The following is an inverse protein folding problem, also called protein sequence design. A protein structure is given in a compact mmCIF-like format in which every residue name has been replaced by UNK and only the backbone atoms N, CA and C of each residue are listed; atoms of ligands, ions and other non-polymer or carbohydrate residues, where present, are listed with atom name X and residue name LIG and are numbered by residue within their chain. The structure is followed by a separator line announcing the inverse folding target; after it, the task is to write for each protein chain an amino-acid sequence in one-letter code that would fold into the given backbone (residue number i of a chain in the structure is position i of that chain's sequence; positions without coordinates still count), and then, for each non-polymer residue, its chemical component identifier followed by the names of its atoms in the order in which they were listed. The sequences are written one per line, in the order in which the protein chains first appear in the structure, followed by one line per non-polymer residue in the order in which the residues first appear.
data_IF_209442647679
#
_entry.id   IF_209442647679
#
_cell.length_a   1.000
_cell.length_b   1.000
_cell.length_c   1.000
_cell.angle_alpha   90.00
_cell.angle_beta   90.00
_cell.angle_gamma   90.00
#
_symmetry.space_group_name_H-M   'P 1'
#
loop_
_entity.id
_entity.type
_entity.pdbx_description
1 polymer ?
#
# COMPACT_ATOMS: atom_id res chain seq x y z
N UNK A 1 -17.54 -0.17 11.10
CA UNK A 1 -17.33 -1.15 10.57
C UNK A 1 -16.25 -2.11 10.99
N UNK A 2 -16.48 -3.18 11.73
CA UNK A 2 -15.18 -4.37 12.02
C UNK A 2 -14.99 -5.45 11.04
N UNK A 3 -13.57 -5.31 10.29
CA UNK A 3 -12.92 -6.89 9.93
C UNK A 3 -12.89 -7.84 10.66
N UNK A 4 -13.03 -9.21 10.33
CA UNK A 4 -12.15 -9.57 10.84
C UNK A 4 -11.05 -10.27 10.68
N UNK A 5 -9.60 -10.73 11.61
CA UNK A 5 -8.57 -10.89 11.30
C UNK A 5 -8.06 -11.25 9.75
N UNK A 6 -8.55 -12.51 9.63
CA UNK A 6 -8.54 -13.10 7.96
C UNK A 6 -9.13 -12.15 6.73
N UNK A 7 -10.15 -11.12 6.88
CA UNK A 7 -10.33 -10.47 6.04
C UNK A 7 -9.47 -9.68 6.43
N UNK A 8 -8.75 -8.72 6.97
CA UNK A 8 -7.40 -8.17 7.47
C UNK A 8 -6.61 -8.53 6.62
N UNK A 9 -5.78 -9.59 7.01
CA UNK A 9 -4.91 -10.31 6.00
C UNK A 9 -5.12 -10.38 4.46
N UNK A 10 -6.52 -10.61 3.98
CA UNK A 10 -6.71 -11.22 3.24
C UNK A 10 -6.59 -9.06 2.39
N UNK A 11 -7.26 -8.23 2.73
CA UNK A 11 -6.89 -6.70 2.62
C UNK A 11 -5.54 -6.32 2.20
N UNK A 12 -4.61 -6.62 3.28
CA UNK A 12 -2.77 -6.07 3.00
C UNK A 12 -2.47 -7.09 1.80
N UNK A 13 -3.08 -8.56 1.59
CA UNK A 13 -2.59 -9.01 0.67
C UNK A 13 -3.09 -8.71 -0.88
N UNK A 14 -4.21 -8.12 -0.99
CA UNK A 14 -4.87 -7.05 -1.99
C UNK A 14 -4.19 -5.73 -2.00
N UNK A 15 -3.74 -5.56 -0.80
CA UNK A 15 -3.31 -3.55 -1.22
C UNK A 15 -1.66 -4.18 -1.59
N UNK A 16 -1.19 -4.81 -1.49
CA UNK A 16 0.58 -5.22 -1.94
C UNK A 16 0.20 -5.18 -2.83
N UNK A 17 -0.61 -6.17 -3.59
CA UNK A 17 -0.62 -6.54 -5.30
C UNK A 17 -1.25 -5.00 -6.19
N UNK A 18 -1.28 -3.82 -5.33
CA UNK A 18 -1.79 -2.66 -5.67
C UNK A 18 -3.08 -2.56 -6.03
N UNK A 19 -4.23 -2.85 -5.55
CA UNK A 19 -5.49 -3.36 -5.43
C UNK A 19 -6.19 -1.73 -5.20
N UNK A 20 -6.82 -0.98 -5.56
CA UNK A 20 -7.34 0.05 -5.01
C UNK A 20 -8.82 -0.24 -4.00
N UNK A 21 -8.92 0.04 -2.74
CA UNK A 21 -9.80 -0.31 -2.16
C UNK A 21 -11.37 -0.42 -2.48
N UNK A 22 -12.14 0.09 -3.84
CA UNK A 22 -12.61 0.04 -4.28
C UNK A 22 -13.27 -1.47 -4.90
N UNK A 23 -12.03 -2.01 -5.27
CA UNK A 23 -11.89 -3.26 -6.00
C UNK A 23 -11.54 -4.38 -4.80
N UNK A 24 -11.14 -4.20 -3.87
CA UNK A 24 -10.73 -4.60 -2.48
C UNK A 24 -12.30 -5.42 -1.67
N UNK A 25 -13.23 -3.80 -1.51
CA UNK A 25 -14.64 -3.95 -1.25
C UNK A 25 -15.31 -5.11 -2.00
N UNK A 26 -15.48 -5.46 -3.38
CA UNK A 26 -16.00 -6.27 -4.27
C UNK A 26 -15.31 -7.43 -4.11
N UNK A 27 -14.17 -7.49 -4.06
CA UNK A 27 -13.71 -9.12 -3.79
C UNK A 27 -14.10 -9.25 -2.53
N UNK A 28 -13.79 -8.28 -1.30
CA UNK A 28 -13.98 -8.88 0.41
C UNK A 28 -15.76 -8.99 0.93
N UNK A 29 -16.79 -8.88 -0.69
CA UNK A 29 -17.90 -8.87 -0.42
C UNK A 29 -18.47 -7.55 0.53
N UNK A 30 -17.86 -6.57 0.65
CA UNK A 30 -18.53 -5.60 1.80
C UNK A 30 -19.84 -5.19 1.02
N UNK A 31 -20.69 -5.02 1.67
CA UNK A 31 -22.63 -4.62 1.22
C UNK A 31 -22.27 -3.51 0.64
N UNK A 32 -23.14 -2.99 -0.40
CA UNK A 32 -23.34 -1.73 -0.64
C UNK A 32 -23.39 -0.92 -0.01
N UNK A 33 -23.71 -0.86 1.02
CA UNK A 33 -24.49 0.44 2.19
C UNK A 33 -23.37 0.25 3.10
N UNK A 34 -22.09 -0.51 3.28
CA UNK A 34 -21.08 0.66 3.79
C UNK A 34 -19.56 0.23 3.27
N UNK A 35 -19.96 0.25 1.43
CA UNK A 35 -18.79 0.21 0.48
C UNK A 35 -18.01 1.46 0.55
N UNK A 36 -18.90 2.53 1.02
CA UNK A 36 -18.54 3.87 0.77
C UNK A 36 -17.55 4.05 2.70
N UNK A 37 -18.32 3.39 3.49
CA UNK A 37 -17.30 3.78 4.72
C UNK A 37 -16.60 3.36 4.62
N UNK A 38 -15.85 1.51 4.17
CA UNK A 38 -15.16 1.19 3.97
C UNK A 38 -13.63 1.73 2.94
N UNK A 39 -13.97 2.03 2.04
CA UNK A 39 -13.11 3.01 1.12
C UNK A 39 -12.47 4.22 1.89
N UNK A 40 -13.62 5.01 2.69
CA UNK A 40 -13.35 6.35 3.39
C UNK A 40 -12.15 5.75 4.50
N UNK A 41 -12.58 4.63 5.26
CA UNK A 41 -11.63 4.03 6.23
C UNK A 41 -10.44 3.82 6.20
N UNK A 42 -10.07 2.79 4.67
CA UNK A 42 -8.84 2.38 4.13
C UNK A 42 -7.61 3.78 4.07
N UNK A 43 -8.60 4.94 4.11
CA UNK A 43 -7.66 6.67 3.56
C UNK A 43 -7.26 7.12 4.64
N UNK A 44 -8.17 7.49 5.39
CA UNK A 44 -8.64 8.36 6.10
C UNK A 44 -8.35 8.11 7.89
N UNK A 45 -9.04 7.17 8.12
CA UNK A 45 -8.98 6.38 9.14
C UNK A 45 -7.93 6.04 10.20
N UNK A 46 -6.46 6.67 10.28
CA UNK A 46 -5.57 6.66 10.82
C UNK A 46 -5.65 5.62 12.07
N UNK A 47 -6.28 5.52 12.90
CA UNK A 47 -6.52 4.74 14.08
C UNK A 47 -7.31 3.31 13.81
N UNK A 48 -7.92 2.92 12.63
CA UNK A 48 -8.58 1.84 12.50
C UNK A 48 -7.41 0.39 11.98
N UNK A 49 -7.57 -0.86 12.26
CA UNK A 49 -7.11 -2.10 11.72
C UNK A 49 -7.02 -1.81 10.25
N UNK A 50 -8.29 -1.26 9.73
CA UNK A 50 -8.64 -1.23 8.40
C UNK A 50 -7.84 -0.64 7.39
N UNK A 51 -7.59 0.74 8.38
CA UNK A 51 -6.35 1.29 7.68
C UNK A 51 -4.81 1.03 7.77
N UNK A 52 -4.67 0.40 8.70
CA UNK A 52 -3.07 0.20 8.78
C UNK A 52 -2.67 -1.54 8.20
N UNK A 53 -4.03 -2.13 7.64
CA UNK A 53 -3.60 -3.21 6.79
C UNK A 53 -3.78 -2.79 5.37
N UNK A 54 -4.29 -2.20 4.99
CA UNK A 54 -4.41 -1.24 3.54
C UNK A 54 -3.33 -0.63 3.80
N UNK A 55 -2.67 0.27 4.36
CA UNK A 55 -1.65 0.81 4.08
C UNK A 55 -0.16 0.19 4.37
N UNK A 56 -0.46 -0.62 5.20
CA UNK A 56 0.70 -1.47 5.59
C UNK A 56 1.01 -2.76 4.12
N UNK A 57 0.04 -2.85 3.24
CA UNK A 57 -0.22 -3.82 2.36
C UNK A 57 1.15 -3.09 0.85
N UNK A 58 0.04 -1.80 0.66
CA UNK A 58 0.55 -0.69 -0.27
C UNK A 58 2.40 -0.12 0.15
N UNK A 59 2.69 0.13 1.21
CA UNK A 59 4.14 0.33 2.02
C UNK A 59 5.00 -0.70 1.85
N UNK A 60 4.69 -2.22 1.96
CA UNK A 60 5.19 -3.55 1.28
C UNK A 60 6.09 -3.24 0.10
N UNK A 61 4.77 -3.52 -0.64
CA UNK A 61 5.05 -3.44 -2.23
C UNK A 61 6.24 -2.07 -2.67
N UNK A 62 5.68 -0.78 -2.25
CA UNK A 62 6.12 0.36 -2.23
C UNK A 62 7.89 0.19 -1.71
N UNK A 63 8.13 -0.89 -0.51
CA UNK A 63 9.47 -1.08 0.06
C UNK A 63 10.07 -1.99 -0.64
N UNK A 64 9.75 -2.89 -1.18
CA UNK A 64 9.85 -4.29 -1.97
C UNK A 64 10.57 -3.61 -3.19
N UNK A 65 10.08 -2.80 -4.28
CA UNK A 65 10.89 -2.14 -5.37
C UNK A 65 11.76 -1.20 -5.62
N UNK A 66 11.40 -0.41 -3.93
CA UNK A 66 12.92 0.55 -3.29
C UNK A 66 13.54 -0.66 -3.23
N UNK A 67 13.61 -1.12 -2.81
CA UNK A 67 14.97 -2.24 -2.58
C UNK A 67 15.75 -2.62 -3.78
N UNK A 68 14.58 -3.21 -4.57
CA UNK A 68 15.12 -3.80 -5.61
C UNK A 68 15.90 -2.68 -7.08
N UNK A 69 15.19 -1.57 -7.07
CA UNK A 69 15.80 -0.31 -7.73
C UNK A 69 17.31 0.01 -7.11
N UNK A 70 17.61 0.12 -5.49
CA UNK A 70 18.65 0.77 -4.70
C UNK A 70 19.93 -0.35 -5.32
N UNK A 71 19.30 -1.40 -5.18
CA UNK A 71 20.56 -2.80 -5.68
C UNK A 71 20.63 -2.45 -6.90
N UNK A 72 19.98 -2.86 -7.79
CA UNK A 72 20.33 -2.10 -9.44
C UNK A 72 21.04 -1.00 -9.12
N UNK A 73 21.02 -0.10 -9.15
CA UNK A 73 21.37 1.54 -8.75
C UNK A 73 22.82 1.14 -8.19
N UNK A 74 23.15 0.09 -7.02
CA UNK A 74 24.09 -0.18 -6.38
C UNK A 74 24.72 -0.63 -7.39
N UNK A 75 24.74 -1.60 -8.22
CA UNK A 75 24.93 -2.01 -9.28
C UNK A 75 25.78 -1.46 -10.44
N UNK A 76 25.87 -0.49 -10.59
CA UNK A 76 25.35 0.31 -11.94
C UNK A 76 24.79 0.53 -13.25
N UNK A 77 23.49 0.35 -12.26
CA UNK A 77 22.67 0.03 -14.04
C UNK A 77 22.26 0.97 -14.13
N UNK A 78 22.66 2.01 -15.21
CA UNK A 78 21.91 3.02 -16.05
C UNK A 78 20.65 3.82 -16.07
N UNK A 79 20.05 2.86 -16.02
CA UNK A 79 17.96 3.52 -15.60
C UNK A 79 17.92 3.63 -14.25
N UNK A 80 18.41 2.55 -13.56
CA UNK A 80 18.22 2.76 -11.44
C UNK A 80 18.99 3.79 -11.03
N UNK A 81 19.80 4.28 -11.56
CA UNK A 81 20.16 5.13 -10.61
C UNK A 81 19.63 6.86 -10.53
N UNK A 82 18.61 7.83 -11.90
CA UNK A 82 17.81 8.81 -11.27
C UNK A 82 17.19 8.33 -10.33
N UNK A 83 16.31 7.12 -10.86
CA UNK A 83 15.74 6.60 -10.10
C UNK A 83 15.48 6.57 -8.29
N UNK A 84 16.40 6.03 -7.95
CA UNK A 84 17.64 5.99 -6.76
C UNK A 84 17.58 7.66 -6.34
N UNK A 85 18.23 8.23 -7.34
CA UNK A 85 18.38 9.69 -6.61
C UNK A 85 17.27 10.65 -6.32
N UNK A 86 16.02 10.23 -6.91
CA UNK A 86 14.74 10.86 -7.03
C UNK A 86 14.05 9.88 -5.64
N UNK A 87 14.37 8.91 -5.32
CA UNK A 87 13.59 8.35 -3.51
C UNK A 87 14.68 9.01 -2.82
N UNK A 88 15.59 9.32 -2.53
CA UNK A 88 16.97 9.87 -1.57
C UNK A 88 16.18 11.20 -1.80
N UNK A 89 15.81 12.04 -2.65
CA UNK A 89 15.12 13.46 -2.50
C UNK A 89 13.46 13.30 -1.91
N UNK A 90 12.81 12.40 -2.66
CA UNK A 90 11.82 12.27 -1.60
C UNK A 90 11.66 11.94 -0.38
N UNK A 91 12.85 11.02 0.29
CA UNK A 91 12.91 10.86 1.61
C UNK A 91 13.03 12.68 2.21
N UNK A 92 14.34 13.38 1.92
CA UNK A 92 14.32 14.70 2.36
C UNK A 92 13.30 15.33 2.45
N UNK A 93 12.60 15.15 1.50
CA UNK A 93 11.44 16.12 1.41
C UNK A 93 9.94 15.44 2.74
N UNK A 94 10.06 14.79 2.70
CA UNK A 94 9.17 14.13 3.73
C UNK A 94 9.54 14.13 5.34
N UNK A 95 10.56 14.03 5.80
CA UNK A 95 11.43 14.01 7.44
C UNK A 95 11.34 15.54 7.46
#
# INVERSE_FOLDING_TARGET
MELTDEQLEKLEQMSAALMPPVEIAILLRIPPSEKALFIQTCKNHVNSPIYEAYQRGKLTTKFELRQTVVKLAKAGSPAAEPLAEKYIRDQLNNE
#
